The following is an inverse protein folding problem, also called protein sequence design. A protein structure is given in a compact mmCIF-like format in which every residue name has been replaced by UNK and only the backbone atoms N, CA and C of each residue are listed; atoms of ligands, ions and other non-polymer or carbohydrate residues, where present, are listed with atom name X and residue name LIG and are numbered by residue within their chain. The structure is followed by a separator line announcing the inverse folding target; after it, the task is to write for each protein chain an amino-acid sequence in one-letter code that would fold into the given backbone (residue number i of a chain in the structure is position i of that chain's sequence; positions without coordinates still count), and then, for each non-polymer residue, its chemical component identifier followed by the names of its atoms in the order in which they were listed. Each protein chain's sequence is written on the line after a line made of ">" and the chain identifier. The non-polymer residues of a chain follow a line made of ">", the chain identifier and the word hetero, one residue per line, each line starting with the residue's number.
data_IF_842735806474
#
_entry.id   IF_842735806474
#
_cell.length_a   1.000
_cell.length_b   1.000
_cell.length_c   1.000
_cell.angle_alpha   90.00
_cell.angle_beta   90.00
_cell.angle_gamma   90.00
#
_symmetry.space_group_name_H-M   'P 1'
#
loop_
_entity.id
_entity.type
_entity.pdbx_description
1 polymer ?
#
# COMPACT_ATOMS: atom_id res chain seq x y z
N UNK A 1 -14.49 -5.36 5.70
CA UNK A 1 -14.38 -4.43 6.12
C UNK A 1 -13.40 -3.59 4.80
N UNK A 2 -13.79 -2.87 4.33
CA UNK A 2 -13.33 -2.23 3.11
C UNK A 2 -12.93 -0.91 3.52
N UNK A 3 -11.43 -0.34 3.22
CA UNK A 3 -10.83 0.50 3.84
C UNK A 3 -10.07 1.48 2.58
N UNK A 4 -10.21 2.32 2.53
CA UNK A 4 -9.39 3.62 1.51
C UNK A 4 -7.77 3.03 2.16
N UNK A 5 -7.15 3.62 0.94
CA UNK A 5 -5.80 3.27 0.84
C UNK A 5 -5.18 4.27 1.80
N UNK A 6 -4.51 3.63 2.81
CA UNK A 6 -3.30 4.65 3.93
C UNK A 6 -1.94 4.14 4.37
N UNK A 7 -1.24 5.50 4.50
CA UNK A 7 0.25 4.95 4.38
C UNK A 7 0.49 4.38 6.06
N UNK A 8 0.83 2.82 6.08
CA UNK A 8 0.56 2.60 7.37
C UNK A 8 2.16 2.87 7.98
N UNK A 9 3.45 2.72 7.27
CA UNK A 9 4.67 3.14 7.87
C UNK A 9 5.59 3.91 6.98
N UNK A 10 6.36 5.02 7.39
CA UNK A 10 7.07 5.77 6.89
C UNK A 10 8.51 5.28 6.79
N UNK A 11 9.25 5.36 5.83
CA UNK A 11 10.70 5.42 5.72
C UNK A 11 11.38 5.97 6.79
N UNK A 12 11.75 5.90 7.78
CA UNK A 12 12.40 6.52 8.95
C UNK A 12 13.52 7.42 8.55
N UNK A 13 14.60 6.25 8.16
CA UNK A 13 16.10 6.59 8.06
C UNK A 13 16.43 8.01 7.44
N UNK A 14 15.73 7.90 5.94
CA UNK A 14 15.97 9.25 5.04
C UNK A 14 14.60 10.62 5.67
N UNK A 15 13.59 9.70 6.17
CA UNK A 15 12.69 11.25 6.08
C UNK A 15 13.48 11.86 7.90
N UNK A 16 13.92 11.16 8.67
CA UNK A 16 14.80 11.72 9.84
C UNK A 16 15.90 12.68 9.89
N UNK A 17 16.45 11.57 8.70
CA UNK A 17 17.85 12.31 8.51
C UNK A 17 17.69 13.84 8.03
N UNK A 18 17.38 13.93 6.94
CA UNK A 18 16.77 15.21 6.25
C UNK A 18 16.09 16.22 7.24
N UNK A 19 15.22 15.30 8.27
CA UNK A 19 14.44 16.44 9.35
C UNK A 19 15.43 16.75 10.07
N UNK A 20 16.67 16.02 11.01
CA UNK A 20 17.06 16.55 11.80
C UNK A 20 18.41 17.77 10.90
N UNK A 21 18.74 17.31 9.73
CA UNK A 21 19.69 18.09 8.83
C UNK A 21 18.94 19.60 8.81
N UNK A 22 17.77 19.83 8.50
CA UNK A 22 17.19 20.73 8.48
C UNK A 22 16.78 21.57 10.02
N UNK A 23 16.78 20.92 10.93
CA UNK A 23 16.93 21.04 11.66
C UNK A 23 18.39 22.02 12.92
N UNK A 24 19.09 20.88 12.37
CA UNK A 24 20.51 21.75 12.70
C UNK A 24 21.00 22.40 12.08
N UNK A 25 20.73 22.64 10.85
CA UNK A 25 20.85 24.12 9.79
C UNK A 25 20.20 25.24 10.22
N UNK A 26 18.78 25.19 10.87
CA UNK A 26 18.11 26.37 11.49
C UNK A 26 18.43 26.64 12.52
N UNK A 27 18.70 26.02 13.34
CA UNK A 27 19.59 26.39 14.79
C UNK A 27 21.27 26.98 14.62
N UNK A 28 21.95 26.35 13.65
CA UNK A 28 22.92 26.77 13.21
C UNK A 28 22.97 27.98 12.90
N UNK A 29 22.14 28.63 12.10
CA UNK A 29 21.75 30.07 11.36
C UNK A 29 20.91 30.94 12.43
N UNK A 30 20.08 30.70 13.17
CA UNK A 30 19.61 31.29 14.45
C UNK A 30 21.06 31.80 15.41
N UNK A 31 21.88 30.78 15.32
CA UNK A 31 22.83 31.16 16.24
C UNK A 31 23.78 31.98 15.58
N UNK A 32 23.86 31.50 14.77
CA UNK A 32 24.75 32.94 13.75
C UNK A 32 24.45 34.27 13.53
N UNK A 33 23.19 34.37 13.33
CA UNK A 33 22.00 35.47 13.57
C UNK A 33 22.31 36.28 14.66
N UNK A 34 21.96 35.81 15.96
CA UNK A 34 22.12 35.87 17.54
C UNK A 34 23.94 36.69 17.93
N UNK A 35 24.76 35.67 17.21
CA UNK A 35 25.63 36.11 17.71
C UNK A 35 26.42 37.51 16.99
N UNK A 36 26.12 37.32 15.40
CA UNK A 36 26.84 38.36 14.87
C UNK A 36 26.24 39.38 15.65
N UNK A 37 24.49 39.92 16.13
CA UNK A 37 24.03 40.93 16.72
C UNK A 37 24.19 41.04 18.09
N UNK A 38 25.17 40.37 18.63
CA UNK A 38 25.22 40.56 19.91
C UNK A 38 26.25 41.51 20.25
N UNK A 39 26.46 42.19 21.05
CA UNK A 39 27.82 43.28 21.43
C UNK A 39 29.00 42.20 22.26
N UNK A 40 30.34 42.66 21.20
CA UNK A 40 31.52 42.25 21.44
C UNK A 40 31.56 41.54 23.10
N UNK A 41 31.44 42.50 24.21
CA UNK A 41 31.67 42.33 25.47
C UNK A 41 31.17 41.01 25.37
N UNK A 42 29.46 39.66 25.08
CA UNK A 42 29.23 38.82 24.99
C UNK A 42 29.63 38.05 23.94
N UNK A 43 30.41 38.05 23.37
CA UNK A 43 30.88 37.12 22.38
C UNK A 43 32.43 36.51 22.78
N UNK A 44 32.92 36.86 23.60
CA UNK A 44 33.99 36.63 24.83
C UNK A 44 33.97 35.36 25.06
N UNK A 45 33.14 34.93 26.04
CA UNK A 45 32.25 33.65 26.79
C UNK A 45 32.19 33.03 25.79
N UNK A 46 31.87 31.84 26.45
CA UNK A 46 30.98 30.59 26.41
C UNK A 46 29.38 30.96 26.53
N UNK A 47 28.82 30.07 25.89
CA UNK A 47 29.44 29.72 24.39
C UNK A 47 29.30 30.37 22.79
N UNK A 48 28.80 31.93 22.85
CA UNK A 48 29.07 32.99 22.02
C UNK A 48 30.23 32.94 21.31
N UNK A 49 31.66 32.35 22.02
CA UNK A 49 33.15 32.34 21.47
C UNK A 49 33.19 31.02 20.62
N UNK A 50 32.20 30.61 20.36
CA UNK A 50 32.51 29.91 18.83
C UNK A 50 31.51 30.29 18.03
N UNK A 51 32.60 29.94 17.01
CA UNK A 51 32.10 30.42 15.34
C UNK A 51 32.41 29.23 14.73
N UNK A 52 30.85 28.70 14.61
CA UNK A 52 30.50 27.40 13.81
C UNK A 52 30.53 27.00 12.31
N UNK A 53 29.97 28.44 12.38
CA UNK A 53 29.40 28.93 10.72
C UNK A 53 29.27 30.42 10.42
N UNK A 54 29.85 31.10 9.46
CA UNK A 54 29.79 32.52 8.92
C UNK A 54 27.76 31.87 8.26
N UNK A 55 27.41 33.79 8.67
CA UNK A 55 25.77 33.90 8.17
C UNK A 55 25.88 33.00 6.78
N UNK A 56 26.54 33.03 5.73
CA UNK A 56 26.63 32.91 4.40
C UNK A 56 25.90 31.33 3.98
N UNK A 57 27.31 31.07 5.07
CA UNK A 57 27.39 29.20 4.88
C UNK A 57 26.15 28.27 6.01
N UNK A 58 25.76 29.39 6.76
CA UNK A 58 24.59 28.81 7.70
C UNK A 58 23.39 29.01 6.83
N UNK A 59 23.16 29.95 6.14
CA UNK A 59 21.87 30.47 5.25
C UNK A 59 22.43 29.08 4.27
N UNK A 60 23.00 28.85 3.47
CA UNK A 60 23.32 27.86 2.30
C UNK A 60 22.65 26.79 2.46
N UNK A 61 23.10 26.20 3.97
CA UNK A 61 22.78 25.15 4.51
C UNK A 61 21.36 24.84 4.78
N UNK A 62 21.24 26.34 5.39
CA UNK A 62 19.88 25.84 5.46
C UNK A 62 18.37 26.12 4.13
N UNK A 63 18.72 26.86 3.26
CA UNK A 63 18.21 26.79 1.99
C UNK A 63 18.32 25.54 1.40
N UNK A 64 19.33 24.77 1.05
CA UNK A 64 19.58 23.56 0.98
C UNK A 64 18.72 22.35 1.30
N UNK A 65 19.29 22.32 2.68
CA UNK A 65 18.04 21.14 3.52
C UNK A 65 16.89 21.03 3.46
N UNK A 66 16.51 22.66 3.51
CA UNK A 66 14.70 22.85 3.24
C UNK A 66 14.35 22.48 2.00
N UNK A 67 14.99 22.95 0.92
CA UNK A 67 15.09 22.82 -0.26
C UNK A 67 14.73 21.47 -1.04
N UNK A 68 15.75 20.21 -0.45
CA UNK A 68 15.92 18.92 -0.20
C UNK A 68 14.80 18.34 0.64
N UNK A 69 14.15 18.49 1.31
CA UNK A 69 13.00 18.06 2.00
C UNK A 69 11.91 18.38 1.27
N UNK A 70 11.60 19.43 0.95
CA UNK A 70 10.44 19.95 0.09
C UNK A 70 10.17 18.99 -1.14
N UNK A 71 11.74 18.99 -1.88
CA UNK A 71 11.71 18.16 -3.29
C UNK A 71 11.47 16.48 -2.35
N UNK A 72 12.10 16.12 -1.62
CA UNK A 72 11.27 14.69 -1.33
C UNK A 72 9.96 14.56 -1.20
N UNK A 73 9.24 15.55 -0.43
CA UNK A 73 7.87 15.48 -0.17
C UNK A 73 6.85 15.50 -1.74
N UNK A 74 7.20 16.72 -2.21
CA UNK A 74 6.76 16.31 -3.62
C UNK A 74 7.14 14.87 -4.24
N UNK A 75 8.39 14.45 -4.32
CA UNK A 75 8.52 13.08 -4.68
C UNK A 75 7.70 12.12 -4.46
N UNK A 76 7.75 12.12 -3.23
CA UNK A 76 7.00 11.09 -2.44
C UNK A 76 5.73 11.19 -3.01
N UNK A 77 5.09 12.31 -2.88
CA UNK A 77 3.63 12.28 -3.04
C UNK A 77 3.21 12.07 -4.80
N UNK A 78 4.69 12.32 -5.99
CA UNK A 78 4.09 11.65 -7.44
C UNK A 78 4.29 10.59 -7.44
N UNK A 79 5.04 9.93 -6.50
CA UNK A 79 5.34 8.36 -6.99
C UNK A 79 4.14 7.50 -5.66
N UNK A 80 3.26 7.92 -5.02
CA UNK A 80 2.40 7.17 -4.19
C UNK A 80 1.86 6.53 -5.06
N UNK A 81 1.57 5.20 -4.64
CA UNK A 81 0.55 4.05 -5.30
C UNK A 81 -0.53 4.46 -5.31
N UNK A 82 -0.97 4.07 -6.34
CA UNK A 82 -2.96 4.62 -6.27
C UNK A 82 -3.73 2.93 -6.66
N UNK A 83 -3.65 2.52 -5.37
CA UNK A 83 -3.95 0.93 -5.40
C UNK A 83 -5.86 1.07 -6.13
N UNK A 84 -5.96 0.91 -7.00
CA UNK A 84 -7.23 0.48 -7.53
C UNK A 84 -7.64 -0.86 -7.82
N UNK A 85 -8.93 -1.08 -7.77
CA UNK A 85 -9.27 -2.88 -8.18
C UNK A 85 -10.93 -2.45 -8.75
N UNK A 86 -11.17 -4.12 -9.40
CA UNK A 86 -12.51 -3.86 -10.26
C UNK A 86 -12.43 -5.12 -10.44
N UNK A 87 -13.78 -6.04 -10.32
CA UNK A 87 -14.04 -6.88 -10.76
C UNK A 87 -14.80 -7.52 -12.17
N UNK A 88 -15.12 -8.40 -12.75
CA UNK A 88 -15.81 -8.23 -14.23
C UNK A 88 -15.91 -10.04 -14.32
N UNK A 89 -17.15 -10.41 -14.82
CA UNK A 89 -17.40 -11.26 -15.34
C UNK A 89 -16.27 -11.74 -16.51
N UNK A 90 -15.63 -13.07 -16.56
CA UNK A 90 -14.81 -13.39 -17.85
C UNK A 90 -15.48 -14.74 -18.22
N UNK A 91 -14.92 -15.14 -19.26
CA UNK A 91 -14.95 -16.24 -19.53
C UNK A 91 -13.30 -16.84 -19.75
N UNK A 92 -12.99 -17.73 -19.82
CA UNK A 92 -11.51 -18.50 -19.99
C UNK A 92 -10.77 -18.09 -19.10
N UNK A 93 -11.26 -18.00 -17.59
CA UNK A 93 -10.86 -17.77 -15.95
C UNK A 93 -10.46 -19.58 -15.05
N UNK A 94 -11.86 -19.84 -15.41
CA UNK A 94 -12.36 -21.46 -15.37
C UNK A 94 -12.20 -21.84 -16.15
N UNK A 95 -11.86 -22.91 -15.76
CA UNK A 95 -11.94 -24.65 -16.67
C UNK A 95 -13.12 -24.53 -17.51
N UNK A 96 -13.35 -25.44 -18.29
CA UNK A 96 -14.63 -25.52 -19.30
C UNK A 96 -15.13 -24.08 -19.60
N UNK A 97 -14.93 -23.43 -19.85
CA UNK A 97 -15.51 -22.20 -20.55
C UNK A 97 -16.45 -21.55 -20.17
N UNK A 98 -16.44 -22.06 -18.52
CA UNK A 98 -17.36 -21.43 -17.45
C UNK A 98 -16.79 -19.85 -16.98
N UNK A 99 -18.10 -19.13 -16.91
CA UNK A 99 -18.03 -17.37 -16.68
C UNK A 99 -17.27 -17.75 -15.27
N UNK A 100 -16.61 -16.55 -15.01
CA UNK A 100 -16.30 -16.75 -13.47
C UNK A 100 -15.95 -14.87 -12.96
N UNK A 101 -16.32 -14.76 -11.56
CA UNK A 101 -16.00 -13.33 -11.42
C UNK A 101 -14.63 -13.40 -10.67
N UNK A 102 -13.98 -12.27 -12.19
CA UNK A 102 -12.41 -12.14 -11.43
C UNK A 102 -12.27 -10.84 -11.22
N UNK A 103 -11.27 -10.50 -10.16
CA UNK A 103 -10.80 -9.58 -9.70
C UNK A 103 -9.91 -9.03 -9.39
N UNK A 104 -9.23 -7.94 -10.28
CA UNK A 104 -8.11 -7.41 -10.49
C UNK A 104 -7.65 -6.60 -9.43
N UNK A 105 -6.51 -5.97 -9.45
CA UNK A 105 -5.96 -4.80 -8.48
C UNK A 105 -5.33 -4.45 -9.19
N UNK A 106 -5.54 -2.98 -10.12
CA UNK A 106 -4.54 -1.79 -10.73
C UNK A 106 -3.68 -0.91 -9.71
N UNK A 107 -2.18 -0.92 -9.99
CA UNK A 107 -1.71 0.64 -9.58
C UNK A 107 -2.17 2.05 -10.63
N UNK A 108 -2.79 2.62 -10.32
CA UNK A 108 -2.69 4.17 -10.91
C UNK A 108 -1.96 5.05 -11.00
N UNK A 109 -0.93 4.89 -10.20
CA UNK A 109 0.40 5.86 -9.72
C UNK A 109 1.22 5.26 -11.52
N UNK A 110 2.39 6.51 -11.49
CA UNK A 110 3.17 6.45 -12.85
C UNK A 110 4.17 5.95 -12.48
N UNK A 111 5.11 5.09 -11.19
CA UNK A 111 6.09 4.15 -10.74
C UNK A 111 5.70 3.04 -10.11
N UNK A 112 6.52 2.11 -9.95
CA UNK A 112 6.16 0.99 -9.56
C UNK A 112 6.11 0.77 -7.99
N UNK A 113 5.07 -0.29 -7.80
CA UNK A 113 5.02 -0.44 -6.32
C UNK A 113 5.69 -2.02 -5.64
N UNK A 114 6.04 -2.45 -4.52
CA UNK A 114 6.23 -3.62 -4.77
C UNK A 114 5.44 -4.06 -3.44
N UNK A 115 5.04 -5.54 -3.82
CA UNK A 115 4.01 -6.01 -2.64
C UNK A 115 5.12 -6.91 -1.78
N UNK A 116 5.11 -5.99 -0.49
CA UNK A 116 4.99 -6.76 0.74
C UNK A 116 4.48 -7.60 1.75
N UNK A 117 3.49 -7.62 0.69
CA UNK A 117 2.30 -8.97 2.30
C UNK A 117 1.07 -9.18 1.40
N UNK A 118 0.56 -10.07 1.78
CA UNK A 118 -0.88 -10.18 1.30
C UNK A 118 -1.06 -10.89 2.42
N UNK A 119 -3.03 -10.55 2.80
CA UNK A 119 -3.41 -11.45 4.06
C UNK A 119 -4.99 -11.58 3.15
N UNK A 120 -5.18 -12.23 3.54
CA UNK A 120 -6.66 -13.29 3.32
C UNK A 120 -7.95 -13.54 4.47
N UNK A 121 -8.89 -12.83 4.21
CA UNK A 121 -10.22 -13.02 5.38
C UNK A 121 -11.50 -13.81 4.55
N UNK A 122 -11.97 -14.82 4.90
CA UNK A 122 -13.45 -15.65 3.79
C UNK A 122 -14.23 -15.56 4.70
N UNK A 123 -15.19 -14.94 4.09
CA UNK A 123 -16.72 -15.17 5.24
C UNK A 123 -17.82 -16.25 4.11
N UNK A 124 -18.57 -16.81 4.72
CA UNK A 124 -19.29 -17.71 4.00
C UNK A 124 -20.82 -16.90 4.23
N UNK A 125 -21.55 -17.25 2.97
CA UNK A 125 -22.97 -16.79 2.87
C UNK A 125 -23.21 -17.85 4.42
N UNK A 126 -24.67 -17.39 4.71
CA UNK A 126 -25.64 -17.86 6.26
C UNK A 126 -25.89 -19.39 5.69
N UNK A 127 -26.48 -19.16 4.54
CA UNK A 127 -26.93 -20.68 4.47
C UNK A 127 -25.54 -22.25 4.29
N UNK A 128 -24.31 -21.46 4.29
CA UNK A 128 -23.37 -22.08 4.17
C UNK A 128 -22.41 -22.24 5.96
N UNK A 129 -23.15 -21.68 6.55
CA UNK A 129 -22.66 -21.42 7.93
C UNK A 129 -23.24 -22.24 9.08
N UNK A 130 -22.33 -23.61 9.01
CA UNK A 130 -22.53 -24.02 9.75
C UNK A 130 -22.33 -23.83 11.39
N UNK A 131 -23.13 -23.89 12.77
CA UNK A 131 -23.26 -23.11 13.66
C UNK A 131 -22.15 -23.02 14.51
N UNK A 132 -21.24 -23.47 14.11
CA UNK A 132 -19.83 -23.19 15.17
C UNK A 132 -18.87 -23.32 13.79
N UNK A 133 -18.72 -22.60 12.75
CA UNK A 133 -17.75 -22.38 11.71
C UNK A 133 -17.39 -20.73 12.28
N UNK A 134 -15.99 -20.46 12.53
CA UNK A 134 -15.70 -19.43 12.45
C UNK A 134 -16.07 -18.51 11.48
N UNK A 135 -16.72 -17.30 11.35
CA UNK A 135 -16.68 -16.93 10.62
C UNK A 135 -14.87 -15.58 10.52
N UNK A 136 -14.53 -16.11 9.57
CA UNK A 136 -13.52 -15.53 9.44
C UNK A 136 -12.89 -13.71 9.98
N UNK A 137 -12.65 -13.30 10.93
CA UNK A 137 -12.34 -12.80 11.83
C UNK A 137 -11.06 -12.30 12.01
N UNK A 138 -10.11 -13.33 11.53
CA UNK A 138 -8.73 -13.29 11.28
C UNK A 138 -7.78 -13.40 10.06
N UNK A 139 -6.75 -12.51 9.64
CA UNK A 139 -6.03 -12.40 8.29
C UNK A 139 -5.25 -13.46 8.65
N UNK A 140 -5.16 -14.49 7.02
CA UNK A 140 -4.67 -15.57 6.98
C UNK A 140 -3.68 -15.73 5.61
N UNK A 141 -2.59 -16.02 6.03
CA UNK A 141 -1.79 -16.15 4.73
C UNK A 141 -3.06 -17.23 2.82
N UNK A 142 -2.68 -16.96 1.72
CA UNK A 142 -2.93 -17.56 0.96
C UNK A 142 -3.80 -19.01 0.81
N UNK A 143 -2.65 -20.10 1.35
CA UNK A 143 -2.80 -21.16 1.41
C UNK A 143 -3.54 -21.74 2.41
N UNK A 144 -4.16 -20.71 3.97
CA UNK A 144 -4.73 -20.99 4.28
C UNK A 144 -6.00 -20.73 4.07
N UNK A 145 -6.57 -19.20 3.65
CA UNK A 145 -7.80 -18.98 2.99
C UNK A 145 -8.05 -20.43 1.70
N UNK A 146 -7.22 -20.43 1.30
CA UNK A 146 -7.53 -21.40 -0.11
C UNK A 146 -8.67 -22.62 0.64
N UNK A 147 -7.82 -23.50 1.60
CA UNK A 147 -7.86 -24.15 2.58
C UNK A 147 -9.55 -23.97 3.30
N UNK A 148 -9.56 -23.00 3.56
CA UNK A 148 -11.04 -22.38 4.56
C UNK A 148 -12.11 -22.39 3.19
N UNK A 149 -11.91 -22.20 2.21
CA UNK A 149 -12.77 -22.21 1.37
C UNK A 149 -12.74 -23.81 0.70
N UNK A 150 -11.84 -24.52 0.28
CA UNK A 150 -11.98 -25.83 -0.03
C UNK A 150 -12.64 -26.74 0.96
N UNK A 151 -12.96 -26.29 1.99
CA UNK A 151 -13.36 -27.40 3.27
C UNK A 151 -15.00 -27.49 3.45
N UNK A 152 -15.72 -26.15 2.39
CA UNK A 152 -17.07 -26.12 1.33
C UNK A 152 -16.93 -27.26 0.97
N UNK A 153 -16.29 -28.08 -0.12
CA UNK A 153 -16.49 -28.69 -0.92
C UNK A 153 -16.17 -28.02 -2.24
N UNK A 154 -15.27 -26.91 -2.25
CA UNK A 154 -15.04 -26.02 -3.76
C UNK A 154 -13.95 -26.78 -3.95
N UNK A 155 -13.10 -26.56 -5.10
CA UNK A 155 -12.26 -27.53 -5.69
C UNK A 155 -11.19 -25.81 -6.29
N UNK A 156 -10.00 -25.81 -5.97
CA UNK A 156 -9.35 -24.68 -6.24
C UNK A 156 -8.67 -24.84 -7.50
N UNK A 157 -9.03 -24.06 -8.50
CA UNK A 157 -8.69 -23.46 -10.08
C UNK A 157 -9.85 -24.61 -10.88
N UNK A 158 -10.62 -24.89 -9.93
CA UNK A 158 -12.08 -25.47 -10.91
C UNK A 158 -12.93 -24.46 -10.38
N UNK A 159 -13.05 -23.91 -9.25
CA UNK A 159 -14.60 -23.15 -8.95
C UNK A 159 -13.90 -21.94 -8.29
N UNK A 160 -13.01 -21.88 -7.57
CA UNK A 160 -12.10 -20.76 -7.35
C UNK A 160 -10.61 -20.58 -7.66
N UNK A 161 -9.92 -19.62 -7.94
CA UNK A 161 -8.78 -19.43 -7.64
C UNK A 161 -8.13 -18.02 -6.75
N UNK A 162 -7.22 -18.14 -5.89
CA UNK A 162 -6.56 -17.03 -4.86
C UNK A 162 -5.14 -16.63 -5.41
N UNK A 163 -4.70 -15.91 -6.15
CA UNK A 163 -3.40 -15.62 -6.67
C UNK A 163 -2.70 -15.55 -5.69
N UNK A 164 -1.66 -16.22 -5.49
CA UNK A 164 -0.19 -16.09 -4.79
C UNK A 164 0.59 -15.09 -5.01
N UNK A 165 0.69 -13.61 -4.60
CA UNK A 165 1.46 -12.75 -5.02
C UNK A 165 2.57 -12.68 -3.65
N UNK A 166 3.67 -13.06 -3.60
CA UNK A 166 4.81 -12.99 -2.92
C UNK A 166 5.59 -11.87 -2.71
N UNK A 167 5.88 -11.45 -1.45
CA UNK A 167 6.89 -10.45 -1.04
C UNK A 167 7.71 -10.37 -2.17
N UNK A 168 8.38 -9.01 -2.69
CA UNK A 168 9.25 -8.64 -3.79
C UNK A 168 8.70 -8.58 -5.54
N UNK A 169 7.12 -8.95 -5.57
CA UNK A 169 6.34 -8.93 -6.27
C UNK A 169 6.17 -7.23 -7.18
N UNK A 170 6.97 -6.89 -8.39
CA UNK A 170 6.59 -5.41 -8.72
C UNK A 170 5.05 -5.89 -8.96
N UNK A 171 4.47 -4.54 -8.52
CA UNK A 171 3.11 -4.03 -8.90
C UNK A 171 3.10 -2.80 -9.98
N UNK A 172 3.53 -2.95 -11.45
CA UNK A 172 4.09 -2.00 -12.47
C UNK A 172 2.86 -0.60 -12.18
N UNK A 173 3.63 0.49 -13.03
CA UNK A 173 2.61 1.43 -13.27
C UNK A 173 1.31 1.40 -13.92
N UNK A 174 0.37 2.26 -13.71
CA UNK A 174 -0.92 1.50 -14.94
C UNK A 174 -0.79 -0.01 -14.57
N UNK A 175 -0.42 -0.68 -13.96
CA UNK A 175 -0.17 -2.45 -14.59
C UNK A 175 -1.76 -3.11 -14.05
N UNK A 176 -1.85 -4.14 -14.55
CA UNK A 176 -3.41 -5.15 -13.72
C UNK A 176 -2.57 -6.52 -13.24
N UNK A 177 -2.88 -6.84 -12.26
CA UNK A 177 -2.41 -7.83 -11.93
C UNK A 177 -4.04 -8.49 -11.12
N UNK A 178 -4.38 -9.94 -11.91
CA UNK A 178 -5.27 -10.85 -11.11
C UNK A 178 -4.64 -11.26 -9.90
N UNK A 179 -6.00 -10.65 -8.73
CA UNK A 179 -5.82 -11.21 -7.50
C UNK A 179 -6.80 -12.47 -7.50
N UNK A 180 -7.73 -12.55 -8.44
CA UNK A 180 -9.18 -14.10 -7.41
C UNK A 180 -9.49 -13.82 -8.50
N UNK A 181 -10.51 -15.23 -8.86
CA UNK A 181 -11.52 -15.67 -9.95
C UNK A 181 -12.36 -16.38 -9.06
N UNK A 182 -13.33 -16.27 -9.52
CA UNK A 182 -15.02 -17.53 -8.26
C UNK A 182 -15.75 -17.63 -9.74
N UNK A 183 -16.25 -18.93 -9.62
CA UNK A 183 -17.41 -19.33 -10.67
C UNK A 183 -18.38 -18.98 -9.46
N UNK A 184 -20.08 -19.22 -10.01
CA UNK A 184 -20.88 -18.91 -9.55
C UNK A 184 -21.41 -19.87 -8.53
N UNK A 185 -20.90 -20.98 -8.42
CA UNK A 185 -20.71 -21.98 -7.31
C UNK A 185 -19.81 -21.59 -6.20
N UNK A 186 -18.32 -21.29 -6.74
CA UNK A 186 -18.00 -20.77 -5.25
C UNK A 186 -19.12 -19.30 -4.71
N UNK A 187 -19.29 -18.23 -5.79
CA UNK A 187 -20.03 -17.41 -5.09
C UNK A 187 -21.27 -17.63 -3.92
N UNK A 188 -22.13 -19.01 -4.71
CA UNK A 188 -22.89 -18.83 -3.78
C UNK A 188 -22.72 -19.59 -2.28
N UNK A 189 -21.41 -20.11 -2.34
CA UNK A 189 -21.32 -20.51 -0.72
C UNK A 189 -20.36 -19.53 -0.09
N UNK A 190 -19.71 -18.80 -0.62
CA UNK A 190 -18.77 -17.39 -0.09
C UNK A 190 -19.09 -16.40 -0.18
N UNK A 191 -19.55 -15.77 0.81
CA UNK A 191 -20.33 -14.14 0.81
C UNK A 191 -19.30 -13.03 0.34
N UNK A 192 -18.20 -13.23 1.14
CA UNK A 192 -17.11 -12.37 1.07
C UNK A 192 -15.72 -12.58 0.99
N UNK A 193 -14.84 -12.36 0.47
CA UNK A 193 -13.35 -12.45 0.22
C UNK A 193 -12.85 -10.88 0.54
N UNK A 194 -12.30 -10.33 1.62
CA UNK A 194 -11.09 -9.74 1.39
C UNK A 194 -10.04 -10.14 1.37
N UNK A 195 -8.88 -9.15 0.92
CA UNK A 195 -7.98 -9.28 0.45
C UNK A 195 -6.79 -8.19 1.08
N UNK A 196 -6.08 -7.80 1.71
CA UNK A 196 -5.09 -6.67 2.65
C UNK A 196 -3.82 -7.44 1.98
N UNK A 197 -3.84 -6.02 0.86
CA UNK A 197 -2.35 -5.69 0.37
C UNK A 197 -1.81 -4.58 1.05
N UNK A 198 -0.59 -4.92 1.14
CA UNK A 198 0.77 -4.08 1.58
C UNK A 198 1.48 -4.09 0.27
N UNK A 199 2.18 -2.66 0.29
CA UNK A 199 3.09 -2.51 -0.88
C UNK A 199 3.81 -1.28 -0.40
N UNK A 200 5.05 -1.53 -1.10
CA UNK A 200 6.72 -0.43 -0.57
C UNK A 200 6.09 0.52 -1.88
N UNK A 201 6.57 1.89 -1.69
CA UNK A 201 6.95 2.53 -2.78
C UNK A 201 8.14 2.94 -2.55
N UNK A 202 8.75 3.40 -4.30
CA UNK A 202 10.13 3.89 -4.51
C UNK A 202 11.14 4.30 -3.69
N UNK A 203 10.81 5.39 -2.60
CA UNK A 203 10.89 6.04 -1.49
C UNK A 203 10.80 5.70 -0.09
N UNK A 204 10.11 3.86 -0.17
CA UNK A 204 10.29 2.86 0.92
C UNK A 204 8.87 3.28 2.20
N UNK A 205 8.52 4.35 1.06
CA UNK A 205 7.02 4.59 2.31
C UNK A 205 5.70 3.11 1.97
N UNK A 206 5.25 2.40 2.90
CA UNK A 206 4.01 1.08 3.17
C UNK A 206 2.86 1.93 3.08
N UNK A 207 2.41 1.47 1.96
CA UNK A 207 0.66 1.61 1.76
C UNK A 207 0.06 0.47 1.43
N UNK A 208 -1.31 0.31 2.26
CA UNK A 208 -2.01 -0.56 2.63
C UNK A 208 -3.42 0.03 2.33
N UNK A 209 -3.80 -1.22 1.71
CA UNK A 209 -5.41 -1.35 1.10
C UNK A 209 -5.83 -2.67 1.25
N UNK A 210 -7.51 -2.30 1.44
CA UNK A 210 -8.26 -3.54 1.93
C UNK A 210 -8.94 -3.77 1.24
N UNK A 211 -9.36 -4.84 0.37
CA UNK A 211 -10.22 -4.74 -1.08
C UNK A 211 -11.03 -5.75 -1.25
N UNK A 212 -12.86 -5.99 -1.31
CA UNK A 212 -13.42 -7.21 -0.82
C UNK A 212 -13.53 -7.99 -2.83
N UNK A 213 -13.17 -8.51 -2.73
CA UNK A 213 -13.18 -9.25 -4.09
C UNK A 213 -14.43 -9.61 -5.08
N UNK A 214 -15.65 -9.60 -4.25
CA UNK A 214 -16.55 -10.04 -4.25
C UNK A 214 -17.57 -8.73 -4.13
N UNK A 215 -16.90 -7.62 -4.13
CA UNK A 215 -17.96 -6.66 -3.88
C UNK A 215 -18.44 -6.40 -5.56
N UNK A 216 -20.10 -6.29 -5.64
CA UNK A 216 -20.58 -5.71 -7.02
C UNK A 216 -20.46 -7.08 -7.91
N UNK A 217 -20.12 -8.33 -7.28
CA UNK A 217 -19.81 -9.55 -7.57
C UNK A 217 -21.31 -10.04 -8.40
N UNK A 218 -21.88 -10.12 -9.78
CA UNK A 218 -22.45 -10.70 -10.68
C UNK A 218 -22.27 -12.06 -10.23
N UNK A 219 -23.42 -12.97 -8.96
CA UNK A 219 -23.06 -14.22 -8.61
C UNK A 219 -23.55 -14.71 -9.86
N UNK A 220 -24.20 -14.61 -10.91
CA UNK A 220 -24.98 -15.57 -11.63
C UNK A 220 -24.39 -14.49 -13.10
N UNK A 221 -23.04 -14.58 -13.94
CA UNK A 221 -23.17 -14.39 -14.72
C UNK A 221 -23.35 -15.12 -15.79
N UNK A 222 -24.02 -14.54 -16.76
CA UNK A 222 -24.58 -14.92 -17.95
C UNK A 222 -23.77 -14.72 -19.04
N UNK A 223 -23.19 -13.83 -19.48
CA UNK A 223 -22.22 -13.07 -20.18
C UNK A 223 -20.66 -12.48 -19.83
N UNK A 224 -19.88 -12.70 -20.78
CA UNK A 224 -18.48 -11.90 -20.47
C UNK A 224 -18.89 -10.45 -20.21
N UNK A 225 -18.49 -9.84 -19.06
CA UNK A 225 -18.51 -8.04 -19.41
C UNK A 225 -17.16 -8.10 -20.31
N UNK A 226 -17.30 -6.65 -20.95
CA UNK A 226 -16.50 -6.28 -21.98
C UNK A 226 -15.23 -5.79 -21.62
N UNK A 227 -14.25 -6.42 -22.27
CA UNK A 227 -12.95 -5.61 -21.89
C UNK A 227 -12.62 -4.05 -21.23
N UNK A 228 -11.95 -3.87 -20.46
CA UNK A 228 -11.75 -2.89 -19.51
C UNK A 228 -11.65 -1.64 -20.96
N UNK A 229 -10.62 -1.92 -21.63
CA UNK A 229 -9.88 -1.09 -22.70
C UNK A 229 -9.32 -2.03 -24.18
#
# INVERSE_FOLDING_TARGET
>A
METAQRVVRRNGLFSRLVLVLVGASVLLLCYSVLRENLPDRLTVNWPWKLRLLDIQSATTATIATVGASLARAQYARAIRPALGYFGRAMAELAPGERLAWGCHMINGAQDVAIVQEMSYQVRFTESASQENSRNGTEWVDVHTAAATIESRGLEHREDFRLDFVGPGRPLPAQGLMLLSWFTERAMREVESVFVRVRVVDRVGDTHERCINLLKGANRTPRHPDAPPF
#
